data_IF_113455659450
#
_entry.id   IF_113455659450
#
_cell.length_a   1.000
_cell.length_b   1.000
_cell.length_c   1.000
_cell.angle_alpha   90.00
_cell.angle_beta   90.00
_cell.angle_gamma   90.00
#
_symmetry.space_group_name_H-M   'P 1'
#
loop_
_entity.id
_entity.type
_entity.pdbx_description
1 polymer ?
#
# COMPACT_ATOMS: atom_id res chain seq x y z
N UNK A 1 27.30 3.55 -3.25
CA UNK A 1 27.39 2.51 -4.18
C UNK A 1 25.49 1.46 -4.03
N UNK A 2 24.89 1.34 -5.38
CA UNK A 2 24.29 0.17 -5.66
C UNK A 2 24.61 -1.15 -5.83
N UNK A 3 24.23 -1.54 -4.83
CA UNK A 3 25.02 -3.25 -5.11
C UNK A 3 23.95 -3.45 -6.38
N UNK A 4 24.89 -4.54 -7.23
CA UNK A 4 23.67 -4.93 -8.43
C UNK A 4 23.31 -5.67 -7.71
N UNK A 5 21.18 -5.95 -7.71
CA UNK A 5 20.05 -6.88 -7.40
C UNK A 5 20.73 -8.38 -8.16
N UNK A 6 20.96 -9.44 -7.27
CA UNK A 6 21.03 -10.74 -8.07
C UNK A 6 20.18 -11.18 -8.62
N UNK A 7 20.55 -11.67 -10.38
CA UNK A 7 19.48 -11.70 -11.36
C UNK A 7 18.29 -13.01 -11.00
N UNK A 8 19.12 -14.08 -10.18
CA UNK A 8 17.50 -14.80 -9.44
C UNK A 8 16.67 -13.99 -9.31
N UNK A 9 17.36 -13.28 -8.18
CA UNK A 9 16.24 -12.91 -7.27
C UNK A 9 15.29 -11.81 -8.26
N UNK A 10 16.04 -11.35 -9.35
CA UNK A 10 14.91 -10.41 -9.97
C UNK A 10 14.05 -11.25 -10.97
N UNK A 11 14.73 -12.38 -10.98
CA UNK A 11 13.63 -13.26 -11.97
C UNK A 11 12.43 -13.64 -10.85
N UNK A 12 12.83 -14.23 -9.86
CA UNK A 12 11.89 -14.74 -9.08
C UNK A 12 10.64 -13.61 -8.56
N UNK A 13 11.24 -12.03 -8.19
CA UNK A 13 9.96 -11.50 -8.08
C UNK A 13 9.00 -11.29 -8.94
N UNK A 14 9.97 -10.94 -10.05
CA UNK A 14 9.31 -10.78 -11.88
C UNK A 14 8.42 -11.71 -11.95
N UNK A 15 8.93 -13.22 -11.98
CA UNK A 15 7.85 -14.07 -11.93
C UNK A 15 6.35 -14.22 -10.88
N UNK A 16 6.69 -13.71 -9.46
CA UNK A 16 5.55 -13.76 -8.54
C UNK A 16 4.80 -12.55 -9.31
N UNK A 17 5.36 -11.63 -10.00
CA UNK A 17 4.29 -10.27 -9.95
C UNK A 17 3.71 -10.91 -11.04
N UNK A 18 4.23 -11.31 -12.07
CA UNK A 18 3.15 -12.25 -13.27
C UNK A 18 2.37 -12.88 -12.86
N UNK A 19 2.71 -13.67 -11.98
CA UNK A 19 1.55 -14.37 -11.44
C UNK A 19 0.48 -13.75 -10.23
N UNK A 20 0.71 -12.88 -9.51
CA UNK A 20 -0.22 -12.29 -9.09
C UNK A 20 -1.05 -11.43 -10.10
N UNK A 21 -0.52 -11.02 -11.45
CA UNK A 21 -1.25 -9.82 -12.18
C UNK A 21 -1.86 -11.16 -13.14
N UNK A 22 -1.36 -12.05 -13.38
CA UNK A 22 -2.64 -12.72 -14.32
C UNK A 22 -3.71 -13.83 -13.70
N UNK A 23 -2.75 -14.29 -12.29
CA UNK A 23 -3.90 -15.18 -11.93
C UNK A 23 -4.64 -14.62 -10.94
N UNK A 24 -4.32 -13.89 -9.88
CA UNK A 24 -4.82 -13.30 -8.70
C UNK A 24 -5.69 -11.85 -8.81
N UNK A 25 -5.39 -10.99 -9.60
CA UNK A 25 -5.57 -9.75 -10.40
C UNK A 25 -6.68 -10.31 -11.57
N UNK A 26 -6.40 -10.74 -12.24
CA UNK A 26 -7.13 -11.37 -13.71
C UNK A 26 -6.94 -10.38 -14.27
N UNK A 27 -6.06 -9.15 -14.21
CA UNK A 27 -5.70 -8.26 -15.56
C UNK A 27 -4.95 -8.47 -16.76
N UNK A 28 -5.32 -8.19 -17.68
CA UNK A 28 -5.14 -8.57 -19.08
C UNK A 28 -3.88 -7.09 -18.60
N UNK A 29 -2.66 -7.66 -19.69
CA UNK A 29 -1.56 -6.76 -19.64
C UNK A 29 -1.67 -5.68 -20.02
N UNK A 30 -2.68 -5.15 -20.74
CA UNK A 30 -2.57 -3.54 -21.36
C UNK A 30 -3.24 -2.70 -20.10
N UNK A 31 -4.37 -3.35 -19.05
CA UNK A 31 -4.87 -2.58 -18.02
C UNK A 31 -4.21 -2.73 -17.04
N UNK A 32 -3.22 -3.63 -16.62
CA UNK A 32 -2.05 -3.72 -15.86
C UNK A 32 -0.63 -2.68 -16.05
N UNK A 33 -0.78 -2.21 -17.41
CA UNK A 33 0.19 -0.93 -17.91
C UNK A 33 -0.19 0.11 -17.41
N UNK A 34 -1.84 0.59 -18.00
CA UNK A 34 -2.54 1.63 -17.63
C UNK A 34 -2.91 2.14 -15.99
N UNK A 35 -3.15 0.64 -14.84
CA UNK A 35 -2.59 0.90 -13.94
C UNK A 35 -1.97 1.34 -13.07
N UNK A 36 -0.66 0.95 -14.10
CA UNK A 36 0.98 0.96 -13.48
C UNK A 36 1.90 2.36 -13.29
N UNK A 37 0.76 3.02 -14.58
CA UNK A 37 0.84 4.58 -15.18
C UNK A 37 2.24 4.03 -16.05
N UNK A 38 2.38 3.26 -16.96
CA UNK A 38 3.87 3.07 -17.84
C UNK A 38 3.27 3.77 -18.93
N UNK A 39 4.15 4.52 -20.10
CA UNK A 39 3.63 4.71 -21.07
C UNK A 39 3.59 4.18 -22.20
N UNK A 40 4.76 2.57 -21.91
CA UNK A 40 4.59 2.14 -23.03
C UNK A 40 4.80 0.25 -22.24
N UNK A 41 4.22 -0.45 -23.52
CA UNK A 41 3.94 -1.74 -22.93
C UNK A 41 5.48 -2.52 -22.55
N UNK A 42 6.84 -2.17 -23.54
CA UNK A 42 8.14 -2.61 -23.59
C UNK A 42 8.98 -2.56 -21.89
N UNK A 43 8.15 -1.83 -21.08
CA UNK A 43 9.09 -2.41 -19.87
C UNK A 43 8.03 -3.21 -19.12
N UNK A 44 6.80 -3.50 -19.30
CA UNK A 44 6.12 -4.13 -19.00
C UNK A 44 6.16 -5.93 -18.76
N UNK A 45 6.72 -5.91 -20.72
CA UNK A 45 7.14 -7.23 -21.02
C UNK A 45 8.61 -7.45 -20.37
N UNK A 46 9.58 -6.20 -20.06
CA UNK A 46 11.16 -6.48 -19.82
C UNK A 46 10.51 -7.04 -18.18
N UNK A 47 9.80 -6.83 -17.42
CA UNK A 47 9.06 -7.10 -16.34
C UNK A 47 9.06 -8.77 -16.48
N UNK A 48 7.50 -9.07 -17.57
CA UNK A 48 7.03 -10.30 -17.97
C UNK A 48 8.16 -11.30 -18.15
N UNK A 49 9.60 -11.32 -18.80
CA UNK A 49 10.60 -11.49 -19.07
C UNK A 49 11.45 -12.10 -18.01
N UNK A 50 11.52 -11.28 -16.64
CA UNK A 50 11.81 -11.44 -15.67
C UNK A 50 13.66 -11.06 -15.41
N UNK A 51 13.79 -9.65 -16.87
CA UNK A 51 14.60 -8.61 -17.03
C UNK A 51 15.23 -7.65 -15.73
N UNK A 52 13.53 -7.40 -15.47
CA UNK A 52 13.48 -6.13 -14.71
C UNK A 52 12.28 -6.29 -13.22
N UNK A 53 12.30 -5.76 -12.13
CA UNK A 53 11.17 -5.46 -11.40
C UNK A 53 10.63 -4.39 -11.89
N UNK A 54 8.84 -4.09 -11.47
CA UNK A 54 8.71 -2.67 -11.56
C UNK A 54 9.13 -2.05 -10.06
N UNK A 55 9.37 -0.75 -10.52
CA UNK A 55 9.86 0.44 -9.80
C UNK A 55 8.63 0.44 -8.44
N UNK A 56 9.18 0.86 -7.45
CA UNK A 56 8.48 1.16 -5.88
C UNK A 56 7.20 2.01 -6.36
N UNK A 57 7.08 2.81 -7.09
CA UNK A 57 5.89 3.68 -7.69
C UNK A 57 4.91 3.47 -8.18
N UNK A 58 5.40 2.13 -9.09
CA UNK A 58 4.35 0.94 -9.51
C UNK A 58 3.56 0.32 -8.96
N UNK A 59 4.65 -0.29 -7.85
CA UNK A 59 4.12 -1.12 -6.84
C UNK A 59 3.12 -1.01 -6.10
N UNK A 60 3.26 0.64 -5.69
CA UNK A 60 2.44 1.47 -4.78
C UNK A 60 1.04 1.67 -5.95
N UNK A 61 0.92 1.99 -6.79
CA UNK A 61 0.14 1.76 -7.76
C UNK A 61 -0.80 0.17 -7.70
N UNK A 62 -0.12 -0.63 -7.85
CA UNK A 62 -1.11 -1.72 -8.26
C UNK A 62 -1.47 -1.93 -6.88
N UNK A 63 -0.96 -1.72 -5.50
CA UNK A 63 -1.18 -2.09 -4.20
C UNK A 63 -2.82 -1.39 -4.04
N UNK A 64 -3.22 -0.06 -4.75
CA UNK A 64 -4.25 0.74 -4.32
C UNK A 64 -5.44 0.24 -5.35
N UNK A 65 -5.25 -0.93 -6.55
CA UNK A 65 -6.21 -1.07 -7.42
C UNK A 65 -6.35 -1.95 -7.09
N UNK A 66 -7.96 -2.01 -6.90
CA UNK A 66 -8.71 -2.87 -6.30
C UNK A 66 -9.66 -3.59 -7.24
N UNK A 67 -9.92 -5.15 -7.18
CA UNK A 67 -10.55 -5.92 -7.55
C UNK A 67 -11.72 -5.87 -7.61
N UNK A 68 -12.96 -6.25 -8.65
CA UNK A 68 -14.45 -5.58 -8.38
C UNK A 68 -14.39 -6.43 -7.03
N UNK A 69 -13.84 -7.30 -6.69
CA UNK A 69 -14.63 -8.27 -5.52
C UNK A 69 -14.00 -7.98 -3.90
N UNK A 70 -12.93 -6.67 -4.55
CA UNK A 70 -12.45 -5.82 -3.37
C UNK A 70 -11.28 -5.95 -2.47
N UNK A 71 -10.46 -7.10 -3.61
CA UNK A 71 -8.94 -7.18 -3.05
C UNK A 71 -8.42 -5.94 -3.88
N UNK A 72 -6.94 -6.87 -2.58
CA UNK A 72 -5.45 -5.89 -3.55
C UNK A 72 -4.39 -6.74 -3.53
N UNK A 73 -3.25 -5.94 -4.37
CA UNK A 73 -2.26 -6.94 -4.34
C UNK A 73 -2.01 -6.70 -3.04
N UNK A 74 -0.33 -7.79 -2.47
CA UNK A 74 -0.30 -8.32 -1.78
C UNK A 74 1.61 -7.75 -1.70
N UNK A 75 1.37 -6.96 -1.67
CA UNK A 75 3.44 -6.47 -2.04
C UNK A 75 4.19 -6.86 -1.20
N UNK A 76 3.89 -7.63 0.27
CA UNK A 76 5.07 -8.28 1.21
C UNK A 76 4.93 -9.90 0.71
N UNK A 77 3.68 -10.14 0.11
CA UNK A 77 3.96 -11.69 -0.51
C UNK A 77 4.91 -11.33 -1.60
N UNK A 78 4.98 -10.26 -2.55
CA UNK A 78 5.80 -10.04 -3.37
C UNK A 78 7.27 -10.51 -3.22
N UNK A 79 7.93 -10.34 -2.35
CA UNK A 79 9.00 -10.03 -1.99
C UNK A 79 9.42 -11.28 -0.68
N UNK A 80 8.10 -11.31 0.03
CA UNK A 80 8.89 -12.54 1.04
C UNK A 80 8.34 -13.81 0.65
N UNK A 81 7.20 -13.89 -0.56
CA UNK A 81 6.42 -15.10 -1.06
C UNK A 81 6.07 -15.94 0.20
N UNK A 82 5.54 -15.21 1.37
CA UNK A 82 4.67 -15.39 2.20
C UNK A 82 3.38 -15.15 2.61
N UNK A 83 2.10 -15.92 3.02
CA UNK A 83 0.81 -15.39 2.77
C UNK A 83 -0.12 -15.47 1.59
N UNK A 84 -0.88 -14.21 1.35
CA UNK A 84 -1.72 -14.56 0.13
C UNK A 84 -1.17 -13.58 -0.68
N UNK A 85 -1.35 -13.91 -2.04
CA UNK A 85 -0.79 -12.62 -3.01
C UNK A 85 -1.67 -11.69 -3.05
N UNK A 86 -3.43 -11.75 -2.29
CA UNK A 86 -4.19 -10.76 -2.51
C UNK A 86 -4.59 -10.63 -0.97
N UNK A 87 -4.87 -9.34 -0.40
CA UNK A 87 -5.71 -9.16 0.49
C UNK A 87 -7.14 -8.50 0.11
N UNK A 88 -8.32 -9.21 0.99
CA UNK A 88 -9.35 -8.64 1.24
C UNK A 88 -9.56 -7.16 2.26
N UNK A 89 -9.71 -5.90 1.08
CA UNK A 89 -9.97 -4.78 2.08
C UNK A 89 -10.98 -4.58 3.26
N UNK A 90 -11.83 -5.96 2.82
CA UNK A 90 -12.91 -5.61 3.90
C UNK A 90 -12.75 -6.07 5.45
N UNK A 91 -11.33 -6.19 5.55
CA UNK A 91 -11.06 -6.46 7.08
C UNK A 91 -9.67 -5.24 7.54
N UNK A 92 -9.19 -4.79 6.32
CA UNK A 92 -8.33 -3.39 6.71
C UNK A 92 -8.74 -2.40 6.49
N UNK A 93 -9.53 -2.11 5.82
CA UNK A 93 -10.56 -1.08 5.84
C UNK A 93 -11.37 -0.56 7.21
N UNK A 94 -11.86 -1.46 8.08
CA UNK A 94 -12.58 -1.61 9.17
C UNK A 94 -11.76 -0.23 10.12
N UNK A 95 -10.69 -0.73 10.83
CA UNK A 95 -9.92 0.08 11.94
C UNK A 95 -9.38 1.00 11.41
N UNK A 96 -8.94 1.68 10.44
CA UNK A 96 -8.32 2.80 10.09
C UNK A 96 -9.42 3.74 9.65
N UNK A 97 -10.02 3.31 8.93
CA UNK A 97 -11.47 4.21 8.65
C UNK A 97 -12.68 4.40 9.74
N UNK A 98 -12.40 3.33 10.62
CA UNK A 98 -13.22 4.00 12.05
C UNK A 98 -12.46 4.64 12.88
N UNK A 99 -10.54 4.47 12.82
CA UNK A 99 -10.00 5.54 13.13
C UNK A 99 -9.94 7.48 13.11
N UNK A 100 -10.15 7.24 11.20
CA UNK A 100 -10.41 8.54 10.53
C UNK A 100 -11.74 8.76 11.10
N UNK A 101 -12.64 8.12 10.69
CA UNK A 101 -14.07 8.54 11.32
C UNK A 101 -14.18 8.99 12.67
N UNK A 102 -13.97 8.31 13.48
CA UNK A 102 -13.91 9.02 15.09
C UNK A 102 -13.08 9.73 15.36
N UNK A 103 -11.96 10.02 14.59
CA UNK A 103 -11.08 11.33 14.58
C UNK A 103 -11.52 12.31 14.02
N UNK A 104 -12.22 12.12 12.89
CA UNK A 104 -13.18 13.55 12.30
C UNK A 104 -14.34 13.94 12.83
N UNK A 105 -14.95 13.16 13.55
CA UNK A 105 -16.06 13.76 14.59
C UNK A 105 -15.71 14.20 16.00
N UNK A 106 -14.18 13.97 16.54
CA UNK A 106 -13.93 14.40 17.68
C UNK A 106 -13.21 15.52 17.14
N UNK A 107 -12.30 16.13 16.00
CA UNK A 107 -12.50 17.21 15.46
C UNK A 107 -13.19 18.31 15.22
N UNK A 108 -14.23 17.89 15.11
CA UNK A 108 -15.35 18.80 14.83
C UNK A 108 -15.72 19.06 16.08
N UNK A 109 -15.90 18.41 17.28
CA UNK A 109 -15.86 18.47 18.55
C UNK A 109 -14.94 19.72 19.46
N UNK A 110 -13.87 19.47 18.84
CA UNK A 110 -12.91 20.40 19.48
C UNK A 110 -12.37 22.02 18.37
N UNK A 111 -12.87 21.95 17.23
CA UNK A 111 -13.24 22.84 16.91
C UNK A 111 -14.14 23.97 17.37
N UNK A 112 -15.80 23.56 18.06
CA UNK A 112 -16.59 24.16 18.76
C UNK A 112 -15.91 24.26 20.09
N UNK A 113 -14.79 24.25 20.36
CA UNK A 113 -14.69 24.70 22.01
C UNK A 113 -13.57 26.12 21.63
N UNK A 114 -14.08 26.64 22.89
CA UNK A 114 -12.95 28.09 23.26
C UNK A 114 -11.63 28.01 22.81
N UNK A 115 -10.78 28.86 22.51
CA UNK A 115 -9.32 28.73 22.53
C UNK A 115 -9.31 28.52 24.12
N UNK A 116 -9.36 28.94 25.02
CA UNK A 116 -8.91 28.15 26.37
C UNK A 116 -8.78 26.68 26.29
N UNK A 117 -10.58 25.61 25.85
CA UNK A 117 -10.39 24.87 25.73
C UNK A 117 -9.25 23.62 24.80
N UNK A 118 -9.49 24.29 23.40
CA UNK A 118 -8.14 23.91 22.81
C UNK A 118 -6.91 23.59 23.20
N UNK A 119 -6.60 24.69 23.89
CA UNK A 119 -5.28 24.42 24.59
C UNK A 119 -4.90 23.85 25.69
N UNK A 120 -6.45 23.47 26.06
CA UNK A 120 -6.35 22.69 27.08
C UNK A 120 -6.11 21.03 26.90
N UNK A 121 -6.48 20.96 25.94
CA UNK A 121 -6.62 19.62 25.22
C UNK A 121 -5.28 19.30 24.52
N UNK A 122 -4.63 20.27 23.34
CA UNK A 122 -3.24 20.42 23.14
C UNK A 122 -2.24 19.69 24.11
N UNK A 123 -2.63 20.31 25.67
CA UNK A 123 -1.56 20.11 26.71
C UNK A 123 -1.89 19.06 27.38
N UNK A 124 -2.48 18.50 27.26
CA UNK A 124 -3.18 17.16 27.96
C UNK A 124 -2.38 15.93 26.25
N UNK A 125 -2.69 15.97 25.13
CA UNK A 125 -2.32 15.22 24.63
C UNK A 125 -1.07 15.32 24.31
N UNK A 126 -0.05 16.42 24.65
CA UNK A 126 1.19 16.52 24.47
C UNK A 126 2.05 15.80 26.10
N UNK A 127 1.76 15.73 27.11
CA UNK A 127 1.39 15.45 28.14
C UNK A 127 1.53 13.76 28.09
N UNK A 128 0.36 13.00 27.65
CA UNK A 128 0.14 11.20 26.74
C UNK A 128 0.96 11.38 26.00
N UNK A 129 1.55 12.06 24.87
CA UNK A 129 2.56 11.55 24.23
C UNK A 129 4.29 11.45 24.96
N UNK A 130 4.60 12.17 25.66
CA UNK A 130 5.67 12.14 26.78
C UNK A 130 5.55 11.10 27.34
N UNK A 131 4.73 10.25 28.27
CA UNK A 131 4.60 8.93 28.59
C UNK A 131 4.41 7.49 28.18
N UNK A 132 4.20 8.01 27.09
CA UNK A 132 4.01 6.58 25.77
C UNK A 132 5.61 6.58 25.33
N UNK A 133 6.25 8.11 25.34
CA UNK A 133 7.82 7.71 24.92
C UNK A 133 8.80 6.95 25.84
N UNK A 134 8.23 6.99 26.70
CA UNK A 134 9.67 6.48 27.75
C UNK A 134 8.91 5.07 28.06
N UNK A 135 7.92 4.27 27.95
CA UNK A 135 8.61 3.05 27.28
C UNK A 135 8.72 2.63 26.17
#
# INVERSE_FOLDING_TARGET
MRGKVDPQITQEISARFVEMVEQHLRLEWQDAAKILGYSNRSTLDAVRDGRTIPGPDKLFAISRWRTPDGKRANIDWLFSNEGEPVISTSKLDDPVRKMSQLAHADLMEIEQLSCEGRKAVVTLIRALKKTNSKR
#
